data_IF_348965059991
#
_entry.id   IF_348965059991
#
_cell.length_a   1.000
_cell.length_b   1.000
_cell.length_c   1.000
_cell.angle_alpha   90.00
_cell.angle_beta   90.00
_cell.angle_gamma   90.00
#
_symmetry.space_group_name_H-M   'P 1'
#
loop_
_entity.id
_entity.type
_entity.pdbx_description
1 polymer ?
#
# COMPACT_ATOMS: atom_id res chain seq x y z
N UNK A 1 -1.43 -24.13 -18.18
CA UNK A 1 -1.15 -22.09 -18.73
C UNK A 1 0.27 -22.06 -17.20
N UNK A 2 0.72 -21.00 -17.42
CA UNK A 2 1.58 -20.57 -16.54
C UNK A 2 1.49 -18.73 -16.32
N UNK A 3 1.32 -18.88 -15.09
CA UNK A 3 1.24 -16.71 -14.32
C UNK A 3 1.92 -15.99 -15.92
N UNK A 4 3.20 -16.13 -15.84
CA UNK A 4 3.42 -15.39 -16.98
C UNK A 4 2.68 -15.20 -18.53
N UNK A 5 2.47 -16.28 -18.85
CA UNK A 5 1.38 -16.39 -20.09
C UNK A 5 0.04 -15.97 -20.03
N UNK A 6 -0.90 -16.09 -18.78
CA UNK A 6 -1.53 -15.77 -18.35
C UNK A 6 -1.71 -13.90 -18.60
N UNK A 7 -0.70 -13.26 -17.55
CA UNK A 7 -0.48 -12.13 -17.42
C UNK A 7 -0.47 -11.56 -18.85
N UNK A 8 0.08 -12.24 -20.57
CA UNK A 8 0.21 -11.41 -21.58
C UNK A 8 -1.13 -11.65 -21.95
N UNK A 9 -1.48 -12.56 -22.29
CA UNK A 9 -2.64 -13.13 -22.92
C UNK A 9 -4.00 -11.87 -22.03
N UNK A 10 -3.92 -12.11 -20.63
CA UNK A 10 -5.31 -10.95 -20.04
C UNK A 10 -4.71 -9.33 -20.60
N UNK A 11 -3.36 -9.14 -21.28
CA UNK A 11 -3.01 -7.94 -21.68
C UNK A 11 -3.82 -7.45 -23.26
N UNK A 12 -3.02 -8.63 -23.70
CA UNK A 12 -4.01 -8.58 -25.29
C UNK A 12 -5.27 -8.55 -25.32
N UNK A 13 -6.07 -9.58 -24.22
CA UNK A 13 -7.55 -9.31 -24.32
C UNK A 13 -8.02 -7.52 -24.12
N UNK A 14 -7.61 -7.24 -23.12
CA UNK A 14 -7.46 -6.15 -22.33
C UNK A 14 -7.05 -5.17 -23.43
N UNK A 15 -6.16 -5.15 -24.46
CA UNK A 15 -5.51 -3.85 -24.98
C UNK A 15 -6.52 -4.02 -26.44
N UNK A 16 -7.26 -5.40 -26.54
CA UNK A 16 -8.33 -5.50 -27.71
C UNK A 16 -9.72 -4.93 -27.85
N UNK A 17 -9.80 -4.44 -26.27
CA UNK A 17 -11.15 -3.51 -25.49
C UNK A 17 -12.16 -4.69 -25.27
N UNK A 18 -11.91 -6.35 -24.79
CA UNK A 18 -12.11 -7.23 -24.25
C UNK A 18 -12.83 -6.45 -22.75
N UNK A 19 -13.69 -6.67 -22.17
CA UNK A 19 -14.55 -6.19 -20.38
C UNK A 19 -13.69 -7.17 -19.81
N UNK A 20 -13.37 -7.39 -18.47
CA UNK A 20 -12.57 -7.94 -17.66
C UNK A 20 -13.15 -9.09 -17.14
N UNK A 21 -14.62 -9.10 -17.31
CA UNK A 21 -15.50 -10.43 -16.98
C UNK A 21 -15.55 -11.20 -18.23
N UNK A 22 -15.24 -11.18 -19.18
CA UNK A 22 -15.07 -11.70 -20.76
C UNK A 22 -13.37 -12.19 -20.09
N UNK A 23 -12.63 -11.35 -20.61
CA UNK A 23 -11.16 -12.14 -19.92
C UNK A 23 -11.01 -12.92 -18.76
N UNK A 24 -11.80 -12.92 -17.61
CA UNK A 24 -12.15 -13.69 -16.52
C UNK A 24 -12.86 -15.10 -17.33
N UNK A 25 -13.73 -15.17 -18.08
CA UNK A 25 -14.54 -16.58 -19.00
C UNK A 25 -13.83 -17.17 -19.45
N UNK A 26 -12.99 -16.27 -20.37
CA UNK A 26 -12.34 -17.17 -21.56
C UNK A 26 -10.76 -17.87 -21.13
N UNK A 27 -10.47 -16.66 -19.92
CA UNK A 27 -9.52 -17.94 -19.28
C UNK A 27 -9.67 -18.57 -18.16
N UNK A 28 -10.26 -18.67 -17.56
CA UNK A 28 -10.67 -19.42 -16.36
C UNK A 28 -10.85 -21.04 -16.58
N UNK A 29 -10.26 -21.82 -15.75
CA UNK A 29 -10.27 -22.86 -16.26
C UNK A 29 -8.84 -23.55 -17.07
N UNK A 30 -8.44 -22.66 -17.55
CA UNK A 30 -7.06 -22.91 -18.32
C UNK A 30 -5.89 -23.64 -17.39
N UNK A 31 -5.95 -24.03 -16.43
CA UNK A 31 -4.98 -24.42 -15.78
C UNK A 31 -4.39 -22.90 -14.60
N UNK A 32 -4.66 -22.29 -14.47
CA UNK A 32 -4.30 -21.24 -13.34
C UNK A 32 -5.64 -20.80 -12.24
N UNK A 33 -4.92 -21.33 -11.08
CA UNK A 33 -6.10 -20.90 -10.31
C UNK A 33 -7.23 -19.96 -10.20
N UNK A 34 -8.03 -19.72 -10.72
CA UNK A 34 -9.43 -19.27 -10.90
C UNK A 34 -9.16 -17.57 -9.75
N UNK A 35 -8.29 -17.43 -8.70
CA UNK A 35 -7.92 -16.98 -7.60
C UNK A 35 -6.88 -15.50 -7.83
N UNK A 36 -6.19 -16.64 -8.51
CA UNK A 36 -4.79 -16.02 -9.58
C UNK A 36 -5.15 -14.99 -10.44
N UNK A 37 -5.82 -15.39 -11.29
CA UNK A 37 -6.30 -14.51 -12.40
C UNK A 37 -7.55 -13.83 -12.43
N UNK A 38 -8.50 -13.73 -11.47
CA UNK A 38 -8.82 -13.07 -10.91
C UNK A 38 -8.29 -11.25 -10.13
N UNK A 39 -7.53 -12.30 -9.12
CA UNK A 39 -6.02 -11.10 -8.88
C UNK A 39 -5.03 -10.47 -9.81
N UNK A 40 -4.93 -10.92 -10.59
CA UNK A 40 -4.27 -10.34 -11.91
C UNK A 40 -5.29 -9.60 -12.57
N UNK A 41 -6.49 -9.93 -12.80
CA UNK A 41 -7.50 -8.71 -14.05
C UNK A 41 -7.49 -7.76 -12.72
N UNK A 42 -7.74 -7.87 -11.64
CA UNK A 42 -7.91 -6.77 -10.53
C UNK A 42 -7.48 -5.98 -10.36
N UNK A 43 -5.83 -6.24 -10.10
CA UNK A 43 -4.69 -5.62 -10.03
C UNK A 43 -4.33 -4.79 -10.97
N UNK A 44 -4.58 -4.14 -12.29
CA UNK A 44 -4.85 -3.54 -13.27
C UNK A 44 -5.68 -2.29 -12.82
N UNK A 45 -5.10 -1.33 -12.51
CA UNK A 45 -6.05 -0.06 -12.49
C UNK A 45 -6.10 0.24 -13.92
N UNK A 46 -8.07 1.00 -13.86
CA UNK A 46 -8.52 1.65 -15.02
C UNK A 46 -7.61 2.93 -15.02
N UNK A 47 -7.53 3.40 -16.42
CA UNK A 47 -6.50 4.40 -16.27
C UNK A 47 -7.45 5.52 -16.26
N UNK A 48 -8.85 5.39 -16.52
CA UNK A 48 -10.07 6.13 -16.45
C UNK A 48 -10.24 6.72 -14.71
N UNK A 49 -10.06 6.18 -14.41
CA UNK A 49 -9.90 5.92 -12.66
C UNK A 49 -8.62 6.61 -12.20
N UNK A 50 -7.55 6.57 -12.48
CA UNK A 50 -6.03 6.84 -12.43
C UNK A 50 -6.26 8.47 -12.25
N UNK A 51 -6.90 8.80 -14.11
CA UNK A 51 -6.73 10.30 -14.27
C UNK A 51 -7.80 10.89 -13.24
N UNK A 52 -8.94 10.47 -12.70
CA UNK A 52 -10.18 11.35 -11.88
C UNK A 52 -9.68 10.75 -10.52
N UNK A 53 -9.00 10.07 -10.13
CA UNK A 53 -8.26 10.65 -8.88
C UNK A 53 -6.68 10.78 -8.69
N UNK A 54 -6.30 11.64 -9.32
CA UNK A 54 -4.94 11.58 -9.48
C UNK A 54 -4.28 12.45 -8.23
N UNK A 55 -5.19 13.39 -8.01
CA UNK A 55 -4.90 14.27 -6.76
C UNK A 55 -5.08 13.39 -5.55
N UNK A 56 -6.03 12.42 -5.30
CA UNK A 56 -5.51 11.50 -3.98
C UNK A 56 -4.12 10.66 -4.24
N UNK A 57 -3.53 10.30 -5.20
CA UNK A 57 -2.26 9.12 -5.62
C UNK A 57 -1.34 10.41 -5.62
N UNK A 58 -1.76 11.61 -5.78
CA UNK A 58 -0.50 12.90 -5.28
C UNK A 58 -0.16 13.04 -3.65
N UNK A 59 -1.37 13.15 -3.25
CA UNK A 59 -1.41 12.97 -2.04
C UNK A 59 -0.72 11.51 -1.27
N UNK A 60 -1.36 10.47 -1.31
CA UNK A 60 -0.47 9.74 -1.07
C UNK A 60 1.40 9.12 -1.32
N UNK A 61 1.30 10.06 -2.14
CA UNK A 61 3.04 9.92 -2.67
C UNK A 61 3.90 11.34 -1.99
N UNK A 62 2.98 11.66 -1.62
CA UNK A 62 3.53 13.29 -0.43
C UNK A 62 3.51 12.49 0.80
N UNK A 63 2.57 11.59 1.39
CA UNK A 63 2.28 11.09 2.62
C UNK A 63 3.98 10.38 2.77
N UNK A 64 4.14 9.41 1.78
CA UNK A 64 4.56 8.32 1.64
C UNK A 64 6.69 9.62 1.27
N UNK A 65 6.56 10.98 0.77
CA UNK A 65 7.72 11.74 0.77
C UNK A 65 7.61 12.10 2.57
N UNK A 66 6.61 12.49 3.25
CA UNK A 66 6.94 12.84 4.29
C UNK A 66 7.07 12.11 5.44
N UNK A 67 6.47 10.46 5.32
CA UNK A 67 7.18 9.96 6.27
C UNK A 67 8.59 9.40 5.75
N UNK A 68 9.30 9.27 4.75
CA UNK A 68 10.57 9.37 4.43
C UNK A 68 11.62 10.39 5.09
N UNK A 69 10.75 12.04 4.85
CA UNK A 69 11.35 12.96 5.76
C UNK A 69 11.50 12.56 7.65
N UNK A 70 10.12 12.10 8.03
CA UNK A 70 10.17 12.20 9.50
C UNK A 70 10.99 10.69 9.63
N UNK A 71 11.43 9.71 8.83
CA UNK A 71 12.24 8.87 8.92
C UNK A 71 13.73 9.14 9.50
N UNK A 72 14.39 9.94 8.49
CA UNK A 72 15.29 11.23 8.28
C UNK A 72 15.72 11.91 9.76
N UNK A 73 14.46 12.90 10.08
CA UNK A 73 14.43 13.56 11.16
C UNK A 73 14.84 12.89 12.32
N UNK A 74 13.84 11.73 12.82
CA UNK A 74 14.19 10.25 13.78
C UNK A 74 15.45 10.40 13.77
N UNK A 75 16.18 10.05 12.55
CA UNK A 75 17.59 9.27 12.48
C UNK A 75 18.59 10.73 13.10
N UNK A 76 18.52 11.55 12.62
CA UNK A 76 19.10 12.70 13.29
C UNK A 76 18.83 13.34 15.15
N UNK A 77 17.43 13.09 15.16
CA UNK A 77 17.23 13.13 16.70
C UNK A 77 17.97 12.16 17.69
N UNK A 78 17.86 10.99 17.02
CA UNK A 78 18.57 9.89 17.66
C UNK A 78 20.16 10.20 17.71
N UNK A 79 20.81 10.68 16.91
CA UNK A 79 22.22 10.82 16.73
C UNK A 79 22.39 12.11 17.76
N UNK A 80 21.76 13.10 17.98
CA UNK A 80 21.93 14.37 18.99
C UNK A 80 21.46 13.62 20.51
N UNK A 81 20.65 12.77 20.37
CA UNK A 81 20.16 12.84 21.98
C UNK A 81 21.53 11.53 22.70
N UNK A 82 22.30 11.11 21.35
CA UNK A 82 23.56 10.27 21.49
C UNK A 82 24.54 11.20 22.20
N UNK A 83 24.86 12.36 21.78
CA UNK A 83 26.19 13.32 21.60
C UNK A 83 25.78 14.19 22.90
N UNK A 84 23.98 13.75 23.44
CA UNK A 84 24.17 14.96 24.49
C UNK A 84 24.72 14.54 26.04
N UNK A 85 24.89 13.08 25.63
CA UNK A 85 24.94 11.66 27.12
C UNK A 85 26.96 11.67 26.73
N UNK A 86 27.36 11.92 25.95
CA UNK A 86 28.94 11.82 25.11
C UNK A 86 29.03 11.61 23.61
N UNK A 87 30.26 11.19 23.65
CA UNK A 87 30.74 10.87 21.87
C UNK A 87 29.65 10.05 21.53
N UNK A 88 29.46 10.25 20.22
CA UNK A 88 28.96 9.11 20.03
C UNK A 88 29.73 7.66 19.56
N UNK A 89 28.81 6.38 20.05
CA UNK A 89 29.51 5.27 20.12
C UNK A 89 29.57 5.13 18.76
N UNK A 90 29.99 3.33 18.41
CA UNK A 90 29.95 2.57 17.29
C UNK A 90 28.29 1.98 17.16
N UNK A 91 28.00 1.51 18.67
CA UNK A 91 26.57 1.27 18.83
C UNK A 91 25.52 2.32 18.79
N UNK A 92 25.30 3.61 18.52
CA UNK A 92 24.50 4.46 18.41
C UNK A 92 24.60 4.59 17.23
N UNK A 93 25.25 4.64 16.20
CA UNK A 93 25.94 4.64 14.90
C UNK A 93 24.89 3.25 14.08
N UNK A 94 25.42 2.01 14.64
CA UNK A 94 24.70 0.76 14.54
C UNK A 94 23.51 1.03 14.23
N UNK A 95 22.61 1.12 15.71
CA UNK A 95 21.31 1.39 15.63
C UNK A 95 20.69 2.44 14.62
N UNK A 96 21.26 3.75 14.38
CA UNK A 96 20.65 4.57 13.42
C UNK A 96 20.87 3.89 12.21
N UNK A 97 22.06 3.31 11.32
CA UNK A 97 22.27 2.86 10.60
C UNK A 97 21.06 1.55 9.92
N UNK A 98 20.88 1.12 11.10
CA UNK A 98 19.92 -0.37 10.69
C UNK A 98 18.19 0.37 11.02
N UNK A 99 18.02 0.96 11.46
CA UNK A 99 17.06 2.22 11.54
C UNK A 99 16.59 2.93 9.96
N UNK A 100 17.55 3.38 9.24
CA UNK A 100 17.59 3.97 7.99
C UNK A 100 17.83 2.70 6.54
N UNK A 101 18.48 2.06 7.07
CA UNK A 101 18.54 0.96 6.10
C UNK A 101 16.95 -0.03 5.78
N UNK A 102 16.47 -0.25 6.99
CA UNK A 102 15.22 -0.32 7.06
C UNK A 102 14.13 0.66 6.40
N UNK A 103 13.77 1.51 7.01
CA UNK A 103 13.00 2.75 6.91
C UNK A 103 12.72 3.84 5.74
N UNK A 104 14.28 3.52 5.32
CA UNK A 104 13.96 4.14 3.69
C UNK A 104 14.06 3.65 2.56
N UNK A 105 14.31 2.31 2.39
CA UNK A 105 13.74 1.58 1.85
C UNK A 105 12.19 1.11 1.41
N UNK A 106 11.77 1.02 2.73
CA UNK A 106 10.25 1.15 3.21
C UNK A 106 9.45 2.24 2.12
N UNK A 107 9.71 3.29 2.99
CA UNK A 107 9.44 4.48 2.35
C UNK A 107 9.49 4.80 0.88
N UNK A 108 10.36 4.34 0.17
CA UNK A 108 10.96 4.52 -1.13
C UNK A 108 9.36 3.22 -1.68
N UNK A 109 10.10 2.22 -1.53
CA UNK A 109 9.30 1.24 -1.89
C UNK A 109 7.29 1.65 -2.16
N UNK A 110 7.26 2.46 -1.09
CA UNK A 110 5.52 3.12 -1.18
C UNK A 110 5.15 3.72 -1.76
N UNK A 111 6.21 5.00 -1.78
CA UNK A 111 6.32 6.21 -2.76
C UNK A 111 6.32 5.98 -4.55
N UNK A 112 7.01 4.49 -5.15
CA UNK A 112 6.98 4.10 -6.05
C UNK A 112 5.56 2.99 -6.33
N UNK A 113 5.23 2.49 -5.03
CA UNK A 113 4.36 1.74 -5.21
C UNK A 113 3.00 2.21 -5.42
N UNK A 114 2.87 3.96 -4.41
CA UNK A 114 1.34 5.02 -5.02
C UNK A 114 1.92 4.97 -6.00
N UNK A 115 3.16 5.99 -7.22
CA UNK A 115 3.07 6.32 -8.24
C UNK A 115 2.77 5.54 -9.33
N UNK A 116 3.27 3.91 -9.05
CA UNK A 116 2.59 3.23 -10.33
C UNK A 116 1.19 2.11 -10.23
N UNK A 117 0.67 3.19 -8.62
CA UNK A 117 -0.71 2.61 -8.54
C UNK A 117 -0.61 1.01 -8.88
N UNK A 118 0.09 0.36 -7.81
CA UNK A 118 -0.02 -1.15 -7.41
C UNK A 118 -0.65 -1.07 -5.81
N UNK A 119 -2.21 -1.95 -6.41
CA UNK A 119 -2.83 -2.37 -5.41
C UNK A 119 -2.25 -2.98 -4.19
N UNK A 120 -0.95 -3.67 -3.94
CA UNK A 120 -0.03 -4.24 -3.35
C UNK A 120 0.47 -3.08 -2.35
N UNK A 121 0.75 -2.03 -2.95
CA UNK A 121 1.06 -1.21 -2.13
C UNK A 121 0.42 -0.46 -0.68
N UNK A 122 -0.93 -0.58 -1.51
CA UNK A 122 -1.98 0.07 -0.63
C UNK A 122 -2.16 -0.74 0.48
N UNK A 123 -2.26 -2.01 0.08
CA UNK A 123 -2.47 -3.57 0.95
C UNK A 123 -1.27 -2.75 2.25
N UNK A 124 -0.10 -3.71 1.77
CA UNK A 124 1.05 -3.22 2.81
C UNK A 124 1.10 -2.16 3.48
N UNK A 125 0.46 -1.03 2.85
CA UNK A 125 0.49 0.19 4.05
C UNK A 125 -0.31 0.18 4.72
N UNK A 126 -1.88 -0.36 4.59
CA UNK A 126 -2.76 -0.43 5.61
C UNK A 126 -2.31 -1.17 6.81
N UNK A 127 -1.86 -2.50 6.25
CA UNK A 127 -0.84 -3.38 7.32
C UNK A 127 -0.18 -2.71 8.37
N UNK A 128 0.99 -2.05 7.26
CA UNK A 128 1.83 -1.64 8.27
C UNK A 128 1.39 -0.15 9.01
N UNK A 129 0.66 0.35 9.10
CA UNK A 129 -0.35 1.53 9.64
C UNK A 129 -0.62 0.47 10.76
N UNK A 130 -1.65 -0.04 10.76
CA UNK A 130 -2.60 -1.57 11.67
C UNK A 130 -1.67 -2.19 12.78
N UNK A 131 -0.20 -2.61 12.28
CA UNK A 131 0.68 -3.23 12.95
C UNK A 131 1.43 -2.17 13.88
N UNK A 132 1.54 -0.52 13.52
CA UNK A 132 2.08 0.27 14.79
C UNK A 132 1.03 0.71 15.90
N UNK A 133 -0.47 0.18 15.74
CA UNK A 133 -1.02 0.91 16.08
C UNK A 133 -1.45 0.16 17.63
N UNK A 134 -1.01 -0.80 18.26
CA UNK A 134 -1.01 -1.68 19.58
C UNK A 134 0.86 -0.56 20.39
N UNK A 135 1.55 -0.76 19.70
CA UNK A 135 2.67 0.11 20.05
C UNK A 135 2.34 1.39 20.49
N UNK A 136 1.24 2.21 19.96
CA UNK A 136 1.07 3.64 20.38
C UNK A 136 -0.12 3.67 21.53
N UNK A 137 -1.44 2.62 21.44
CA UNK A 137 -2.26 2.06 22.64
C UNK A 137 -0.91 2.18 24.14
N UNK A 138 -0.38 1.66 24.02
CA UNK A 138 0.87 1.00 24.60
C UNK A 138 1.23 2.59 25.19
N UNK A 139 1.43 3.72 25.03
CA UNK A 139 2.21 4.92 25.17
C UNK A 139 1.20 5.77 25.78
N UNK A 140 -0.38 5.69 25.97
CA UNK A 140 -1.38 6.00 26.38
C UNK A 140 -0.77 6.09 27.58
N UNK A 141 -0.69 4.76 28.04
CA UNK A 141 -0.39 4.54 30.02
C UNK A 141 1.13 5.69 30.46
N UNK A 142 1.87 5.83 29.11
CA UNK A 142 3.20 6.83 29.88
C UNK A 142 2.59 8.43 29.51
N UNK A 143 2.23 8.60 28.12
CA UNK A 143 2.30 10.08 27.85
C UNK A 143 1.05 10.66 27.00
N UNK A 144 -0.60 10.03 27.54
CA UNK A 144 -1.71 10.30 27.10
C UNK A 144 -1.71 11.52 26.13
N UNK A 145 -1.54 12.38 26.36
CA UNK A 145 -1.61 13.97 25.12
C UNK A 145 -1.34 13.27 23.98
N UNK A 146 0.02 13.01 23.72
CA UNK A 146 0.78 13.17 22.43
C UNK A 146 0.43 11.56 22.00
N UNK A 147 0.28 10.76 22.51
CA UNK A 147 -0.35 9.96 22.38
C UNK A 147 -1.60 9.39 21.59
N UNK A 148 -2.78 10.25 22.38
CA UNK A 148 -4.19 10.21 21.83
C UNK A 148 -4.09 10.83 20.25
N UNK A 149 -3.43 12.25 20.45
CA UNK A 149 -3.06 12.70 19.08
C UNK A 149 -2.84 11.72 17.65
N UNK A 150 -1.41 10.98 18.31
CA UNK A 150 -0.41 10.24 17.16
C UNK A 150 -1.68 8.90 16.92
N UNK A 151 -2.52 8.50 17.36
CA UNK A 151 -3.72 7.28 17.58
C UNK A 151 -4.75 8.41 16.50
N UNK A 152 -5.18 9.25 17.21
CA UNK A 152 -5.98 9.68 16.21
C UNK A 152 -5.58 10.06 14.60
N UNK A 153 -4.06 10.16 14.44
CA UNK A 153 -3.37 10.74 13.26
C UNK A 153 -3.47 9.04 12.60
N UNK A 154 -3.39 8.49 13.09
CA UNK A 154 -2.84 6.91 12.51
C UNK A 154 -4.15 6.05 12.32
N UNK A 155 -5.23 6.46 12.99
CA UNK A 155 -6.79 5.94 12.51
C UNK A 155 -7.16 6.61 11.36
N UNK A 156 -7.06 7.93 10.82
CA UNK A 156 -7.46 8.89 10.26
C UNK A 156 -6.54 8.30 8.63
N UNK A 157 -5.51 8.19 8.64
CA UNK A 157 -4.21 7.73 7.17
C UNK A 157 -5.07 6.29 7.22
N UNK A 158 -5.21 5.44 8.05
CA UNK A 158 -5.54 3.85 8.05
C UNK A 158 -7.15 4.50 7.22
N UNK A 159 -7.77 4.91 7.64
CA UNK A 159 -9.21 5.09 6.86
C UNK A 159 -9.00 6.23 5.60
N UNK A 160 -8.40 6.82 5.32
CA UNK A 160 -7.70 7.75 4.18
C UNK A 160 -7.31 6.63 2.96
N UNK A 161 -6.15 6.20 3.41
CA UNK A 161 -5.36 5.16 2.37
C UNK A 161 -6.28 4.49 1.76
N UNK A 162 -7.15 3.56 2.94
CA UNK A 162 -8.57 2.69 2.33
C UNK A 162 -9.46 3.40 1.45
N UNK A 163 -10.09 4.73 1.86
CA UNK A 163 -10.72 5.00 0.95
C UNK A 163 -10.08 5.48 -0.31
N UNK A 164 -8.82 6.01 -0.67
CA UNK A 164 -8.39 6.08 -1.68
C UNK A 164 -7.96 4.59 -2.94
N UNK A 165 -7.68 3.34 -2.08
CA UNK A 165 -7.60 2.33 -2.21
C UNK A 165 -9.38 1.67 -2.89
N UNK A 166 -10.47 2.00 -2.17
CA UNK A 166 -11.38 1.58 -2.89
C UNK A 166 -12.23 2.00 -3.92
N UNK A 167 -11.52 3.47 -3.93
CA UNK A 167 -11.91 4.52 -5.55
C UNK A 167 -11.22 3.89 -6.53
N UNK A 168 -9.74 3.39 -6.39
CA UNK A 168 -9.09 2.83 -7.36
C UNK A 168 -9.27 1.63 -7.85
N UNK A 169 -9.47 0.57 -6.71
CA UNK A 169 -9.66 -0.88 -6.81
C UNK A 169 -11.00 -1.25 -5.92
N UNK A 170 -12.25 -0.85 -6.81
CA UNK A 170 -13.36 -1.11 -6.59
C UNK A 170 -14.02 -2.89 -6.53
N UNK A 171 -13.07 -2.93 -7.40
CA UNK A 171 -13.11 -4.81 -7.56
C UNK A 171 -13.02 -5.91 -6.62
N UNK A 172 -12.54 -5.12 -5.11
CA UNK A 172 -11.56 -5.83 -4.48
C UNK A 172 -12.29 -5.37 -3.01
N UNK A 173 -12.54 -6.41 -1.92
CA UNK A 173 -13.18 -6.27 -0.64
C UNK A 173 -12.21 -6.39 0.16
N UNK A 174 -11.65 -5.94 0.94
CA UNK A 174 -10.58 -5.47 2.01
C UNK A 174 -9.30 -5.97 1.18
N UNK A 175 -8.74 -7.05 1.44
CA UNK A 175 -7.92 -8.19 0.61
C UNK A 175 -7.67 -8.79 -0.25
N UNK A 176 -9.03 -9.06 -0.65
CA UNK A 176 -9.27 -10.18 -1.86
C UNK A 176 -9.99 -9.50 -3.10
N UNK A 177 -10.10 -10.18 -4.38
CA UNK A 177 -11.43 -10.00 -5.17
C UNK A 177 -12.51 -10.04 -4.74
N UNK A 178 -13.36 -9.18 -5.29
CA UNK A 178 -14.67 -9.08 -4.77
C UNK A 178 -15.30 -10.45 -5.37
N UNK A 179 -16.18 -11.44 -4.56
CA UNK A 179 -17.01 -12.12 -5.47
C UNK A 179 -18.27 -12.00 -4.92
N UNK A 180 -19.39 -12.09 -5.49
CA UNK A 180 -20.77 -11.90 -5.73
C UNK A 180 -21.60 -13.32 -6.22
N UNK A 181 -22.22 -13.89 -5.50
CA UNK A 181 -22.94 -15.60 -5.95
C UNK A 181 -21.95 -16.28 -6.29
N UNK A 182 -20.50 -16.48 -5.29
CA UNK A 182 -19.24 -17.13 -5.54
C UNK A 182 -18.67 -16.91 -7.14
N UNK A 183 -19.25 -16.07 -7.72
CA UNK A 183 -17.90 -15.81 -8.97
C UNK A 183 -17.63 -14.43 -8.69
N UNK A 184 -16.31 -14.22 -9.44
CA UNK A 184 -15.37 -13.16 -9.26
C UNK A 184 -16.83 -11.93 -9.98
N UNK A 185 -16.91 -10.66 -9.23
CA UNK A 185 -17.77 -9.83 -10.28
C UNK A 185 -16.57 -8.56 -10.30
N UNK A 186 -16.43 -7.78 -10.97
CA UNK A 186 -16.06 -7.15 -11.56
C UNK A 186 -16.66 -5.73 -12.05
N UNK A 187 -16.66 -4.55 -11.47
CA UNK A 187 -17.81 -3.34 -11.58
C UNK A 187 -16.98 -2.60 -13.33
N UNK A 188 -18.18 -3.39 -14.23
CA UNK A 188 -17.89 -2.55 -15.40
C UNK A 188 -19.19 -1.63 -15.26
N UNK A 189 -18.79 -0.26 -15.85
CA UNK A 189 -19.57 0.38 -16.68
C UNK A 189 -19.08 0.76 -18.13
N UNK A 190 -19.42 0.58 -18.69
CA UNK A 190 -20.78 1.26 -19.13
C UNK A 190 -20.20 2.46 -19.76
#
# INVERSE_FOLDING_TARGET
>A
MNRKEARTKIAAMLSAGSTKSDVFASLSGQGVKDRVLANLIASRPDPERCRRNKLHVRILVGLGILQLLFSLWVAVTLATDAATIGPVTSSDWAVIGLFLAITVPISLLFIWGFATHRVGAYHAYIALLIVQIPKQIGRLATTPGPALVGLAISIALVAYVYFVRNRLFPDYVWFRPRKVDNRYAFVEHA
#
